data_IF_528540406575
#
_entry.id   IF_528540406575
#
_cell.length_a   1.000
_cell.length_b   1.000
_cell.length_c   1.000
_cell.angle_alpha   90.00
_cell.angle_beta   90.00
_cell.angle_gamma   90.00
#
_symmetry.space_group_name_H-M   'P 1'
#
loop_
_entity.id
_entity.type
_entity.pdbx_description
1 polymer ?
#
# COMPACT_ATOMS: atom_id res chain seq x y z
N UNK A 1 -52.92 5.40 28.64
CA UNK A 1 -52.24 6.34 29.52
C UNK A 1 -51.08 6.27 28.31
N UNK A 2 -51.80 7.76 28.07
CA UNK A 2 -50.04 8.09 26.80
C UNK A 2 -48.52 8.80 27.75
N UNK A 3 -47.81 8.80 27.04
CA UNK A 3 -46.22 9.22 27.76
C UNK A 3 -46.34 9.99 26.84
N UNK A 4 -45.68 11.43 27.59
CA UNK A 4 -45.68 12.76 26.78
C UNK A 4 -44.69 12.61 25.73
N UNK A 5 -45.00 13.47 24.99
CA UNK A 5 -43.74 14.34 24.04
C UNK A 5 -42.37 14.69 24.50
N UNK A 6 -42.88 15.78 25.63
CA UNK A 6 -41.70 16.34 26.09
C UNK A 6 -40.36 15.48 26.44
N UNK A 7 -40.25 14.73 26.53
CA UNK A 7 -38.70 14.08 26.96
C UNK A 7 -37.68 13.74 25.72
N UNK A 8 -38.53 14.22 24.61
CA UNK A 8 -37.32 13.58 23.14
C UNK A 8 -36.95 15.03 22.67
N UNK A 9 -37.29 16.01 23.34
CA UNK A 9 -36.75 17.75 22.85
C UNK A 9 -35.46 17.66 23.68
N UNK A 10 -35.95 17.39 25.29
CA UNK A 10 -34.36 18.23 26.26
C UNK A 10 -32.86 17.45 25.55
N UNK A 11 -32.92 16.22 24.98
CA UNK A 11 -31.56 15.54 25.14
C UNK A 11 -31.11 16.18 23.63
N UNK A 12 -31.61 16.47 22.58
CA UNK A 12 -31.22 16.76 21.28
C UNK A 12 -30.75 18.69 21.40
N UNK A 13 -31.21 19.51 22.57
CA UNK A 13 -30.22 20.51 23.17
C UNK A 13 -28.97 20.31 23.32
N UNK A 14 -28.80 19.57 24.32
CA UNK A 14 -27.22 19.34 25.34
C UNK A 14 -26.23 18.76 23.99
N UNK A 15 -26.62 18.35 22.78
CA UNK A 15 -26.00 18.13 21.96
C UNK A 15 -25.07 19.22 20.80
N UNK A 16 -26.05 20.58 20.90
CA UNK A 16 -25.41 21.43 19.91
C UNK A 16 -24.89 22.73 20.44
N UNK A 17 -24.67 22.34 21.84
CA UNK A 17 -24.18 23.73 22.35
C UNK A 17 -22.39 23.52 22.84
N UNK A 18 -21.77 22.47 22.46
CA UNK A 18 -20.37 21.60 22.49
C UNK A 18 -19.81 22.61 21.14
N UNK A 19 -20.12 23.15 19.94
CA UNK A 19 -19.93 23.28 18.98
C UNK A 19 -19.56 24.87 18.50
N UNK A 20 -19.72 25.60 19.08
CA UNK A 20 -19.55 27.26 18.92
C UNK A 20 -18.72 28.16 19.96
N UNK A 21 -17.42 27.70 20.46
CA UNK A 21 -16.88 28.69 21.22
C UNK A 21 -15.28 28.31 20.08
N UNK A 22 -15.22 29.27 19.28
CA UNK A 22 -13.09 29.65 19.39
C UNK A 22 -13.79 31.53 18.50
N UNK A 23 -13.05 32.41 19.26
CA UNK A 23 -13.81 33.35 18.42
C UNK A 23 -13.01 34.10 17.90
N UNK A 24 -14.13 35.54 16.97
CA UNK A 24 -13.29 36.64 16.54
C UNK A 24 -12.29 37.95 17.20
N UNK A 25 -11.83 38.41 16.63
CA UNK A 25 -11.15 39.57 17.10
C UNK A 25 -10.71 40.60 15.60
N UNK A 26 -11.66 41.32 14.79
CA UNK A 26 -11.60 42.47 14.43
C UNK A 26 -10.98 42.58 12.89
N UNK A 27 -11.69 43.84 12.20
CA UNK A 27 -11.13 44.41 11.04
C UNK A 27 -10.31 45.83 11.49
N UNK A 28 -9.96 46.57 10.05
CA UNK A 28 -10.59 46.99 9.26
C UNK A 28 -9.62 47.73 8.36
N UNK A 29 -10.93 47.36 7.00
CA UNK A 29 -10.56 48.44 5.94
C UNK A 29 -9.27 49.05 5.23
N UNK A 30 -8.32 49.24 3.99
CA UNK A 30 -9.35 49.74 2.40
C UNK A 30 -8.83 49.25 1.52
N UNK A 31 -8.83 48.55 -0.07
CA UNK A 31 -10.40 49.09 -0.56
C UNK A 31 -10.23 49.26 -2.28
N UNK A 32 -11.24 49.00 -2.94
CA UNK A 32 -11.53 49.16 -4.18
C UNK A 32 -10.53 48.82 -5.18
N UNK A 33 -10.88 48.03 -6.30
CA UNK A 33 -12.14 48.61 -7.90
C UNK A 33 -12.29 47.20 -8.28
N UNK A 34 -13.08 46.97 -8.86
CA UNK A 34 -14.36 46.98 -9.76
C UNK A 34 -13.79 46.36 -11.17
N UNK A 35 -14.46 44.98 -11.75
CA UNK A 35 -15.19 44.95 -12.87
C UNK A 35 -14.54 43.97 -14.08
N UNK A 36 -14.89 43.80 -14.54
CA UNK A 36 -14.25 42.45 -15.67
C UNK A 36 -14.28 42.54 -17.43
N UNK A 37 -13.21 42.17 -18.28
CA UNK A 37 -13.52 41.32 -19.65
C UNK A 37 -13.42 42.27 -20.91
N UNK A 38 -13.14 41.84 -21.65
CA UNK A 38 -12.42 40.59 -22.35
C UNK A 38 -11.03 40.44 -23.77
N UNK A 39 -10.63 39.67 -23.33
CA UNK A 39 -10.29 38.53 -25.09
C UNK A 39 -9.40 38.89 -26.16
N UNK A 40 -8.88 38.17 -26.83
CA UNK A 40 -8.45 37.76 -27.88
C UNK A 40 -6.52 38.08 -28.24
N UNK A 41 -6.03 37.36 -28.26
CA UNK A 41 -5.03 36.69 -29.24
C UNK A 41 -4.83 37.65 -30.18
N UNK A 42 -3.15 37.18 -30.05
CA UNK A 42 -1.69 36.78 -31.15
C UNK A 42 -0.70 36.59 -30.89
N UNK A 43 0.16 35.52 -31.37
CA UNK A 43 1.54 34.68 -32.05
C UNK A 43 2.56 35.26 -30.74
N UNK A 44 3.33 34.23 -30.72
CA UNK A 44 4.33 33.94 -31.67
C UNK A 44 5.51 35.19 -31.62
N UNK A 45 6.65 34.86 -31.64
CA UNK A 45 7.63 33.59 -31.16
C UNK A 45 8.78 34.40 -30.49
N UNK A 46 9.87 33.93 -29.43
CA UNK A 46 10.85 32.61 -29.92
C UNK A 46 11.77 32.36 -28.93
N UNK A 47 11.54 31.01 -28.69
CA UNK A 47 12.63 30.56 -27.41
C UNK A 47 12.34 28.94 -27.69
N UNK A 48 12.77 28.05 -28.30
CA UNK A 48 12.28 26.90 -28.20
C UNK A 48 13.27 26.16 -28.06
N UNK A 49 14.00 24.87 -27.38
CA UNK A 49 14.50 23.86 -27.92
C UNK A 49 14.91 22.80 -26.72
N UNK A 50 15.05 21.83 -26.27
CA UNK A 50 14.67 21.05 -27.08
C UNK A 50 13.16 20.30 -25.75
N UNK A 51 12.07 19.90 -26.27
CA UNK A 51 11.17 18.76 -25.95
C UNK A 51 10.79 17.51 -27.36
N UNK A 52 10.81 16.44 -27.09
CA UNK A 52 10.54 15.63 -28.54
C UNK A 52 12.22 15.29 -28.25
N UNK A 53 12.71 13.55 -28.65
CA UNK A 53 11.46 13.31 -29.21
C UNK A 53 11.78 11.52 -28.25
N UNK A 54 10.78 11.06 -28.08
CA UNK A 54 10.43 9.65 -27.47
C UNK A 54 10.07 8.45 -28.99
N UNK A 55 10.77 8.64 -29.55
CA UNK A 55 10.62 8.27 -30.96
C UNK A 55 10.11 6.69 -30.97
N UNK A 56 9.06 6.61 -31.26
CA UNK A 56 8.13 4.93 -31.64
C UNK A 56 8.65 4.59 -32.45
N UNK A 57 10.14 3.60 -32.72
CA UNK A 57 11.32 3.31 -33.28
C UNK A 57 12.16 2.20 -32.64
N UNK A 58 11.55 1.45 -31.24
CA UNK A 58 12.48 0.54 -30.71
C UNK A 58 11.37 -0.83 -30.89
N UNK A 59 10.62 -0.91 -31.25
CA UNK A 59 9.49 -1.58 -31.10
C UNK A 59 9.84 -2.90 -32.35
N UNK A 60 10.58 -3.14 -32.00
CA UNK A 60 11.26 -4.62 -32.47
C UNK A 60 12.11 -5.53 -31.32
N UNK A 61 11.66 -7.22 -31.16
CA UNK A 61 11.98 -8.08 -30.55
C UNK A 61 12.80 -7.80 -29.23
N UNK A 62 11.49 -7.79 -28.73
CA UNK A 62 10.87 -8.81 -27.24
C UNK A 62 9.45 -9.65 -27.22
N UNK A 63 9.25 -9.96 -27.62
CA UNK A 63 8.08 -10.93 -27.78
C UNK A 63 7.95 -11.23 -26.23
N UNK A 64 6.95 -10.60 -25.42
CA UNK A 64 6.28 -10.78 -23.92
C UNK A 64 6.73 -12.09 -23.74
N UNK A 65 7.74 -12.81 -22.63
CA UNK A 65 7.46 -14.38 -22.11
C UNK A 65 6.66 -15.01 -21.61
N UNK A 66 6.02 -15.53 -22.51
CA UNK A 66 4.10 -16.46 -22.25
C UNK A 66 4.50 -17.02 -20.80
N UNK A 67 3.81 -16.33 -19.85
CA UNK A 67 3.62 -16.65 -18.44
C UNK A 67 2.43 -16.02 -17.64
N UNK A 68 1.51 -15.86 -18.66
CA UNK A 68 0.04 -15.07 -17.70
C UNK A 68 0.03 -15.05 -16.32
N UNK A 69 0.11 -14.00 -15.87
CA UNK A 69 -0.10 -14.28 -14.10
C UNK A 69 1.28 -13.98 -13.01
N UNK A 70 2.21 -14.13 -13.89
CA UNK A 70 3.70 -14.25 -12.94
C UNK A 70 3.99 -12.72 -13.17
N UNK A 71 4.70 -12.25 -12.24
CA UNK A 71 5.88 -11.50 -11.91
C UNK A 71 6.88 -11.40 -11.22
N UNK A 72 8.15 -11.64 -12.19
CA UNK A 72 9.60 -11.77 -11.81
C UNK A 72 10.27 -10.41 -11.57
N UNK A 73 11.21 -10.72 -10.36
CA UNK A 73 12.15 -9.87 -9.98
C UNK A 73 13.05 -9.91 -11.08
N UNK A 74 13.41 -8.89 -11.67
CA UNK A 74 15.27 -9.37 -12.39
C UNK A 74 16.21 -10.03 -11.51
N UNK A 75 16.22 -9.13 -10.69
CA UNK A 75 17.30 -9.74 -9.51
C UNK A 75 17.37 -10.63 -9.18
N UNK A 76 15.94 -11.91 -8.63
CA UNK A 76 15.72 -12.94 -8.21
C UNK A 76 14.79 -13.81 -8.84
N UNK A 77 15.52 -14.24 -9.60
CA UNK A 77 14.70 -15.45 -10.69
C UNK A 77 14.23 -16.59 -10.09
N UNK A 78 14.20 -16.96 -9.18
CA UNK A 78 13.38 -18.15 -8.38
C UNK A 78 12.17 -17.47 -7.58
N UNK A 79 12.36 -16.27 -7.39
CA UNK A 79 11.33 -15.21 -6.38
C UNK A 79 10.22 -14.78 -7.18
N UNK A 80 9.05 -15.46 -7.10
CA UNK A 80 7.92 -14.44 -8.00
C UNK A 80 6.63 -13.67 -7.54
N UNK A 81 5.97 -13.60 -7.77
CA UNK A 81 3.94 -13.52 -7.36
C UNK A 81 3.73 -14.47 -8.35
N UNK A 82 2.54 -15.63 -7.89
CA UNK A 82 2.16 -16.25 -9.04
C UNK A 82 0.17 -16.14 -7.99
N UNK A 83 -1.16 -16.35 -8.93
CA UNK A 83 -1.88 -16.33 -8.41
C UNK A 83 -2.95 -17.35 -7.84
N UNK A 84 -3.41 -16.97 -6.85
CA UNK A 84 -4.02 -17.82 -6.14
C UNK A 84 -5.41 -18.58 -7.29
N UNK A 85 -4.65 -20.00 -7.25
CA UNK A 85 -5.61 -21.10 -7.99
C UNK A 85 -6.66 -21.43 -6.40
N UNK A 86 -7.01 -21.23 -5.25
CA UNK A 86 -7.39 -22.12 -4.52
C UNK A 86 -6.74 -23.19 -3.93
N UNK A 87 -5.42 -23.14 -3.96
CA UNK A 87 -4.28 -24.25 -2.98
C UNK A 87 -3.37 -23.40 -2.73
N UNK A 88 -2.30 -23.83 -1.65
CA UNK A 88 -1.24 -23.07 -1.65
C UNK A 88 0.04 -23.64 -2.68
N UNK A 89 0.75 -22.76 -3.66
CA UNK A 89 1.73 -23.42 -4.60
C UNK A 89 2.94 -23.56 -3.57
N UNK A 90 3.94 -24.78 -3.80
CA UNK A 90 4.88 -25.28 -3.56
C UNK A 90 6.13 -24.20 -3.19
N UNK A 91 6.75 -24.16 -2.02
CA UNK A 91 7.58 -23.12 -2.44
C UNK A 91 6.92 -21.54 -1.82
N UNK A 92 5.54 -21.28 -1.21
CA UNK A 92 5.11 -20.45 -0.84
C UNK A 92 5.63 -19.65 0.61
N UNK A 93 6.18 -18.53 0.43
CA UNK A 93 7.07 -17.57 1.30
C UNK A 93 5.73 -17.49 2.55
N UNK A 94 6.34 -18.46 4.27
CA UNK A 94 5.75 -18.11 5.51
C UNK A 94 6.04 -17.73 6.60
N UNK A 95 5.75 -17.18 7.38
CA UNK A 95 6.22 -16.78 8.52
C UNK A 95 5.38 -18.08 9.65
N UNK A 96 5.60 -18.39 10.58
CA UNK A 96 5.15 -18.66 11.72
C UNK A 96 4.67 -17.23 12.66
N UNK A 97 3.54 -17.12 13.17
CA UNK A 97 3.18 -15.95 14.19
C UNK A 97 2.80 -16.36 15.23
N UNK A 98 3.72 -16.02 16.07
CA UNK A 98 3.12 -16.93 17.66
C UNK A 98 2.26 -15.80 18.27
N UNK A 99 2.28 -14.51 18.20
CA UNK A 99 1.19 -13.60 18.41
C UNK A 99 -0.47 -14.73 18.44
N UNK A 100 -0.62 -14.76 17.03
CA UNK A 100 -1.85 -15.29 16.36
C UNK A 100 -2.00 -16.74 16.40
N UNK A 101 -0.76 -17.17 16.85
CA UNK A 101 -0.70 -19.02 17.04
C UNK A 101 -1.15 -19.66 15.55
N UNK A 102 -0.34 -19.23 14.23
CA UNK A 102 -0.83 -19.55 12.80
C UNK A 102 0.38 -19.31 12.17
N UNK A 103 -0.12 -19.92 11.37
CA UNK A 103 0.92 -20.12 9.65
C UNK A 103 0.18 -18.81 8.98
N UNK A 104 1.54 -18.03 8.35
CA UNK A 104 0.84 -16.92 7.36
C UNK A 104 1.91 -16.42 6.61
N UNK A 105 1.40 -16.73 5.06
CA UNK A 105 1.83 -16.88 3.78
C UNK A 105 1.61 -15.57 3.53
N UNK A 106 2.93 -14.75 2.67
CA UNK A 106 3.11 -13.83 2.27
C UNK A 106 1.91 -13.98 0.90
N UNK A 107 0.95 -12.96 1.12
CA UNK A 107 -0.02 -12.32 0.53
C UNK A 107 0.06 -11.26 -0.37
N UNK A 108 -0.59 -10.75 -1.83
CA UNK A 108 -0.78 -9.08 -1.80
C UNK A 108 -2.12 -9.38 -2.63
N UNK A 109 -2.88 -7.93 -2.55
CA UNK A 109 -3.93 -7.65 -3.42
C UNK A 109 -3.16 -7.17 -4.51
N UNK A 110 -3.65 -7.41 -5.83
CA UNK A 110 -3.04 -7.45 -7.18
C UNK A 110 -1.55 -7.15 -7.47
N UNK A 111 -0.83 -7.24 -6.23
CA UNK A 111 0.65 -6.78 -5.71
C UNK A 111 0.99 -5.80 -5.80
N UNK A 112 -0.03 -5.05 -5.28
CA UNK A 112 0.38 -3.50 -4.55
C UNK A 112 -0.05 -3.78 -2.78
N UNK A 113 -0.49 -4.19 -2.38
CA UNK A 113 -1.43 -4.25 -0.69
C UNK A 113 -0.91 -5.35 -0.08
N UNK A 114 0.52 -5.26 0.51
CA UNK A 114 0.99 -6.92 0.91
C UNK A 114 0.46 -6.61 1.91
N UNK A 115 -0.07 -8.34 2.25
CA UNK A 115 -0.52 -8.90 3.26
C UNK A 115 -0.12 -10.25 4.19
N UNK A 116 -1.52 -11.14 4.27
CA UNK A 116 -1.06 -12.25 4.80
C UNK A 116 -2.60 -12.90 4.38
N UNK A 117 -2.14 -14.42 4.02
CA UNK A 117 -2.91 -15.81 3.83
C UNK A 117 -2.95 -16.39 5.05
N UNK A 118 -3.69 -17.39 5.63
CA UNK A 118 -4.17 -17.81 6.75
C UNK A 118 -5.14 -18.84 6.28
N UNK A 119 -4.65 -19.82 6.10
CA UNK A 119 -5.81 -21.17 5.99
C UNK A 119 -7.01 -21.24 7.28
N UNK A 120 -6.75 -21.10 8.51
CA UNK A 120 -7.37 -20.58 9.32
C UNK A 120 -8.64 -19.66 9.57
N UNK A 121 -8.16 -18.65 8.70
CA UNK A 121 -9.25 -17.51 8.38
C UNK A 121 -10.00 -17.70 6.43
N UNK A 122 -9.91 -18.48 6.03
CA UNK A 122 -10.71 -19.05 4.93
C UNK A 122 -9.88 -18.68 3.95
N UNK A 123 -9.98 -18.60 2.12
CA UNK A 123 -9.37 -18.27 1.01
C UNK A 123 -9.27 -16.55 1.01
N UNK A 124 -8.74 -16.08 1.87
CA UNK A 124 -8.76 -14.68 1.84
C UNK A 124 -7.34 -14.26 1.86
N UNK A 125 -6.99 -12.93 1.37
CA UNK A 125 -5.41 -12.39 1.53
C UNK A 125 -6.01 -11.10 2.49
N UNK A 126 -5.89 -11.18 3.82
CA UNK A 126 -5.65 -10.14 4.77
C UNK A 126 -4.29 -8.63 4.24
N UNK A 127 -5.08 -7.67 4.05
CA UNK A 127 -4.05 -6.79 3.76
C UNK A 127 -4.53 -5.56 4.04
N UNK A 128 -3.29 -4.18 4.10
CA UNK A 128 -4.08 -2.74 4.97
C UNK A 128 -3.85 -1.95 3.95
N UNK A 129 -4.74 -1.12 4.24
CA UNK A 129 -4.85 0.21 3.02
C UNK A 129 -6.38 0.99 4.10
N UNK A 130 -5.68 2.19 3.44
CA UNK A 130 -6.44 3.37 4.07
C UNK A 130 -7.13 3.28 5.41
N UNK A 131 -6.02 3.10 6.60
CA UNK A 131 -6.73 2.78 7.87
C UNK A 131 -7.13 1.71 8.42
N UNK A 132 -7.76 0.67 7.44
CA UNK A 132 -8.43 -0.62 7.18
C UNK A 132 -7.62 -1.80 7.10
N UNK A 133 -8.03 -3.37 7.80
CA UNK A 133 -7.80 -4.38 7.26
C UNK A 133 -8.86 -4.77 6.38
N UNK A 134 -8.39 -4.82 5.06
CA UNK A 134 -9.19 -5.01 4.16
C UNK A 134 -8.75 -6.70 3.67
N UNK A 135 -10.31 -7.60 3.32
CA UNK A 135 -9.85 -8.87 2.55
C UNK A 135 -10.18 -9.13 1.12
N UNK A 136 -9.66 -10.27 0.30
CA UNK A 136 -9.90 -10.16 -0.95
C UNK A 136 -9.71 -11.73 -1.31
N UNK A 137 -10.63 -12.58 -2.22
CA UNK A 137 -10.26 -13.60 -2.71
C UNK A 137 -9.30 -13.79 -4.00
N UNK A 138 -9.11 -12.57 -4.31
CA UNK A 138 -8.28 -12.34 -5.62
C UNK A 138 -7.40 -11.94 -5.26
N UNK A 139 -5.86 -12.62 -5.25
CA UNK A 139 -4.72 -12.38 -4.40
C UNK A 139 -3.87 -13.11 -4.96
N UNK A 140 -2.72 -12.55 -5.10
CA UNK A 140 -1.16 -13.31 -5.46
C UNK A 140 -0.25 -13.56 -4.26
N UNK A 141 0.16 -15.25 -4.01
CA UNK A 141 1.23 -15.35 -3.36
C UNK A 141 2.36 -15.26 -3.44
N UNK A 142 3.49 -15.37 -2.70
CA UNK A 142 5.02 -15.13 -3.29
C UNK A 142 5.24 -16.26 -3.00
N UNK A 143 5.95 -16.69 -4.13
CA UNK A 143 6.75 -17.87 -4.26
C UNK A 143 8.34 -18.06 -4.14
N UNK A 144 9.23 -19.09 -3.50
CA UNK A 144 10.26 -18.96 -3.13
C UNK A 144 10.34 -20.60 -4.31
N UNK A 145 10.20 -20.53 -5.39
CA UNK A 145 10.32 -21.72 -6.42
C UNK A 145 12.03 -22.71 -5.60
N UNK A 146 11.66 -23.68 -5.84
CA UNK A 146 12.33 -24.67 -4.88
C UNK A 146 13.32 -24.39 -4.27
N UNK A 147 13.22 -22.89 -3.29
CA UNK A 147 13.69 -22.90 -1.90
C UNK A 147 15.10 -21.65 -2.74
N UNK A 148 14.98 -21.66 -4.36
CA UNK A 148 16.35 -21.18 -4.61
C UNK A 148 17.27 -20.03 -4.56
N UNK A 149 16.24 -18.97 -4.03
CA UNK A 149 16.62 -18.10 -3.32
C UNK A 149 16.72 -18.45 -1.55
N UNK A 150 17.83 -17.32 -0.96
CA UNK A 150 18.19 -17.28 -0.01
C UNK A 150 17.37 -16.44 0.85
N UNK A 151 16.23 -16.46 1.13
CA UNK A 151 15.51 -15.27 1.90
C UNK A 151 16.01 -14.94 3.43
N UNK A 152 15.88 -14.01 3.85
CA UNK A 152 15.82 -13.34 5.28
C UNK A 152 15.22 -12.38 5.50
N UNK A 153 14.79 -11.89 6.98
CA UNK A 153 14.29 -10.88 7.61
C UNK A 153 15.23 -9.94 7.97
N UNK A 154 15.20 -8.90 7.84
CA UNK A 154 16.09 -7.71 7.91
C UNK A 154 15.66 -6.33 9.00
N UNK A 155 16.47 -5.91 9.95
CA UNK A 155 15.67 -4.82 10.66
C UNK A 155 15.45 -3.99 9.64
N UNK A 156 14.53 -2.97 9.33
CA UNK A 156 14.39 -1.74 9.26
C UNK A 156 13.60 -0.78 10.11
N UNK A 157 13.93 0.66 9.78
CA UNK A 157 12.71 1.58 10.55
C UNK A 157 12.98 2.69 10.02
N UNK A 158 11.81 3.43 10.27
CA UNK A 158 11.54 4.88 9.53
C UNK A 158 11.75 5.06 8.15
N UNK A 159 11.07 3.84 7.72
CA UNK A 159 11.35 4.82 5.84
C UNK A 159 12.72 3.48 5.27
N UNK A 160 13.58 2.76 6.46
CA UNK A 160 14.91 2.22 5.83
C UNK A 160 14.16 1.15 5.35
N UNK A 161 15.36 0.92 4.55
CA UNK A 161 14.88 -0.98 3.41
C UNK A 161 16.80 -1.42 3.59
N UNK A 162 16.94 -2.85 3.48
CA UNK A 162 17.34 -3.39 3.42
C UNK A 162 18.33 -3.25 1.91
N UNK A 163 19.65 -3.14 1.35
CA UNK A 163 19.69 -3.98 -0.29
C UNK A 163 18.85 -5.14 -0.58
N UNK A 164 18.35 -5.50 -1.67
CA UNK A 164 17.59 -6.62 -2.14
C UNK A 164 16.49 -6.95 -1.43
N UNK A 165 16.06 -6.08 -1.07
CA UNK A 165 14.38 -5.78 -0.53
C UNK A 165 13.18 -6.12 -1.48
N UNK A 166 12.40 -7.26 -0.82
CA UNK A 166 11.32 -7.83 -2.08
C UNK A 166 10.52 -6.85 -2.02
N UNK A 167 10.02 -5.96 -3.22
CA UNK A 167 8.86 -5.36 -3.06
C UNK A 167 7.79 -5.72 -3.70
N UNK A 168 6.48 -5.42 -3.34
CA UNK A 168 5.12 -5.78 -3.83
C UNK A 168 5.29 -6.08 -5.60
N UNK A 169 5.11 -4.69 -5.91
CA UNK A 169 5.51 -4.99 -7.39
C UNK A 169 7.05 -4.49 -8.11
N UNK A 170 7.22 -4.95 -8.73
CA UNK A 170 8.31 -4.30 -9.81
C UNK A 170 8.29 -2.88 -9.86
N UNK A 171 9.21 -2.25 -9.48
CA UNK A 171 9.03 -0.69 -9.44
C UNK A 171 8.57 0.40 -8.23
N UNK A 172 7.91 -0.01 -7.45
CA UNK A 172 6.97 0.37 -6.25
C UNK A 172 7.63 0.78 -5.28
N UNK A 173 7.75 1.93 -4.23
CA UNK A 173 7.92 1.74 -3.23
C UNK A 173 7.45 1.17 -1.71
N UNK A 174 6.59 -0.16 -1.89
CA UNK A 174 6.21 -0.73 -1.07
C UNK A 174 6.86 -2.47 -1.07
N UNK A 175 6.85 -3.12 0.23
CA UNK A 175 7.94 -3.64 0.46
C UNK A 175 6.94 -4.45 1.11
N UNK A 176 7.38 -6.21 1.42
CA UNK A 176 7.65 -7.01 2.01
C UNK A 176 7.68 -7.29 3.43
N UNK A 177 7.13 -7.03 4.23
CA UNK A 177 7.45 -6.64 5.81
C UNK A 177 6.82 -7.87 6.90
N UNK A 178 7.41 -7.62 7.83
CA UNK A 178 6.74 -7.93 9.40
C UNK A 178 7.13 -7.17 10.54
N UNK A 179 6.18 -7.33 11.16
CA UNK A 179 6.89 -7.36 12.44
C UNK A 179 6.36 -8.58 13.87
N UNK A 180 6.55 -8.41 15.25
CA UNK A 180 6.32 -9.65 16.00
C UNK A 180 4.65 -9.75 15.70
N UNK A 181 3.63 -9.20 15.28
CA UNK A 181 2.60 -9.22 15.45
C UNK A 181 1.94 -10.00 13.59
N UNK A 182 2.71 -10.27 12.71
CA UNK A 182 2.58 -10.82 11.67
C UNK A 182 3.08 -10.30 10.37
N UNK A 183 2.78 -10.00 9.05
CA UNK A 183 3.10 -10.06 7.99
C UNK A 183 2.35 -8.38 7.36
N UNK A 184 2.79 -7.77 6.68
CA UNK A 184 2.45 -6.55 6.28
C UNK A 184 2.91 -5.74 5.03
N UNK A 185 2.49 -4.71 4.99
CA UNK A 185 3.61 -3.50 4.24
C UNK A 185 4.39 -2.60 4.60
N UNK A 186 5.79 -2.19 4.02
CA UNK A 186 6.65 -1.54 4.71
C UNK A 186 6.64 -0.31 3.13
N UNK A 187 5.80 0.54 3.63
CA UNK A 187 5.63 1.73 1.89
C UNK A 187 6.68 3.41 3.11
N UNK A 188 7.70 3.51 2.21
CA UNK A 188 8.77 4.61 1.64
C UNK A 188 7.83 5.85 2.12
N UNK A 189 6.64 6.10 1.35
CA UNK A 189 6.16 7.43 1.36
C UNK A 189 5.20 7.40 3.04
N UNK A 190 5.14 6.81 3.67
CA UNK A 190 4.98 6.78 5.01
C UNK A 190 5.89 6.80 5.92
N UNK A 191 7.15 6.57 5.88
CA UNK A 191 8.19 6.11 6.67
C UNK A 191 7.42 4.68 7.54
N UNK A 192 7.23 3.50 7.00
CA UNK A 192 6.86 2.77 7.93
C UNK A 192 6.19 1.40 7.78
N UNK A 193 5.90 0.53 8.51
CA UNK A 193 5.27 -0.77 8.22
C UNK A 193 3.59 -0.72 8.81
N UNK A 194 2.69 -1.03 7.84
CA UNK A 194 1.44 -1.36 8.12
C UNK A 194 1.00 -2.49 8.03
N UNK A 195 0.59 -3.27 9.14
CA UNK A 195 -0.02 -4.50 9.49
C UNK A 195 -1.48 -4.61 9.92
N UNK A 196 -2.18 -5.57 8.75
CA UNK A 196 -3.54 -5.68 8.80
C UNK A 196 -3.91 -6.03 10.12
N UNK A 197 -4.60 -6.23 11.03
CA UNK A 197 -5.48 -6.71 12.58
C UNK A 197 -6.48 -5.89 12.43
N UNK A 198 -7.48 -7.29 12.96
CA UNK A 198 -8.74 -7.08 13.34
C UNK A 198 -9.66 -5.84 12.75
N UNK A 199 -9.99 -5.45 11.45
CA UNK A 199 -10.68 -4.58 10.70
C UNK A 199 -9.46 -3.27 11.05
N UNK A 200 -8.46 -3.35 11.15
CA UNK A 200 -7.97 -1.97 11.52
C UNK A 200 -6.52 -2.38 11.03
N UNK A 201 -6.06 -1.37 9.87
CA UNK A 201 -4.42 -0.57 9.62
C UNK A 201 -4.06 -0.78 10.88
N UNK A 202 -2.48 -1.19 11.31
CA UNK A 202 -1.67 -0.69 12.58
C UNK A 202 -0.17 -0.23 11.91
N UNK A 203 0.01 1.05 12.32
CA UNK A 203 1.03 1.75 11.87
C UNK A 203 2.33 1.41 12.96
N UNK A 204 3.79 0.94 12.57
CA UNK A 204 4.69 0.58 13.30
C UNK A 204 6.14 1.10 12.66
N UNK A 205 6.58 1.88 13.33
CA UNK A 205 8.02 2.48 12.79
C UNK A 205 9.24 1.65 12.96
N UNK A 206 8.99 0.73 13.22
CA UNK A 206 9.98 -0.38 13.86
C UNK A 206 9.50 -1.55 12.62
N UNK A 207 10.35 -2.93 12.42
CA UNK A 207 9.85 -3.60 11.38
C UNK A 207 11.41 -4.51 10.60
N UNK A 208 10.83 -6.03 10.39
CA UNK A 208 11.64 -6.34 9.62
C UNK A 208 10.99 -6.70 7.95
N UNK A 209 12.50 -6.71 7.17
CA UNK A 209 11.99 -6.30 5.75
C UNK A 209 12.19 -7.38 5.10
N UNK A 210 11.45 -8.35 3.99
CA UNK A 210 12.30 -9.89 3.32
C UNK A 210 13.44 -9.04 2.17
N UNK A 211 14.45 -9.77 2.24
CA UNK A 211 15.41 -9.65 1.57
C UNK A 211 16.07 -10.68 1.14
N UNK A 212 16.71 -11.10 -0.58
CA UNK A 212 17.41 -11.88 -0.75
C UNK A 212 18.87 -12.28 -0.13
N UNK A 213 19.16 -12.58 0.47
CA UNK A 213 20.34 -12.95 0.56
C UNK A 213 21.40 -14.07 -0.52
N UNK A 214 22.37 -12.80 -1.18
CA UNK A 214 23.59 -13.51 -2.19
C UNK A 214 24.33 -13.20 -1.45
N UNK A 215 25.13 -14.51 -1.06
CA UNK A 215 26.42 -15.26 -0.55
C UNK A 215 27.43 -13.94 -1.51
N UNK A 216 28.10 -13.28 -0.81
CA UNK A 216 29.28 -12.53 -1.00
C UNK A 216 30.25 -14.17 -2.17
N UNK A 217 30.54 -13.66 -3.48
CA UNK A 217 31.62 -14.55 -4.27
C UNK A 217 33.02 -14.37 -4.06
#
# INVERSE_FOLDING_TARGET
MAMDADTELLEKISLNESASEMGEEKEKVLGNNNHAAPSLISRLQEGTSALNIYTADEEKSKTPPENKGQIIFYDHKNLKWVEWEGSIPSGAVSIWNEEASRREYVCAEAGYSVGFFSESKGPYCYYSNADQEHRTSHFRMLVNKNNGEVLEWKKGSFGSIPPKSVPSYPGVNVFVGRNRYGLGKVDLRFEAFFLPQNGKEKCYKEYEVLSVNTPKK
#
